data_IF_492490501389
#
_entry.id   IF_492490501389
#
_cell.length_a   1.000
_cell.length_b   1.000
_cell.length_c   1.000
_cell.angle_alpha   90.00
_cell.angle_beta   90.00
_cell.angle_gamma   90.00
#
_symmetry.space_group_name_H-M   'P 1'
#
loop_
_entity.id
_entity.type
_entity.pdbx_description
1 polymer ?
#
# COMPACT_ATOMS: atom_id res chain seq x y z
N UNK A 1 -4.05 -12.21 15.74
CA UNK A 1 -5.21 -11.05 15.47
C UNK A 1 -5.42 -10.80 14.16
N UNK A 2 -6.90 -11.51 13.44
CA UNK A 2 -7.23 -10.76 11.99
C UNK A 2 -8.64 -10.22 12.26
N UNK A 3 -8.76 -9.20 12.48
CA UNK A 3 -9.87 -8.29 12.18
C UNK A 3 -11.00 -8.86 11.34
N UNK A 4 -10.19 -9.40 10.22
CA UNK A 4 -11.01 -10.17 8.95
C UNK A 4 -10.21 -11.16 8.36
N UNK A 5 -11.15 -12.46 9.20
CA UNK A 5 -10.51 -13.75 8.64
C UNK A 5 -10.67 -14.00 7.23
N UNK A 6 -9.25 -13.61 6.24
CA UNK A 6 -9.33 -14.10 4.99
C UNK A 6 -9.82 -15.86 4.63
N UNK A 7 -10.72 -15.54 3.78
CA UNK A 7 -11.25 -16.74 3.29
C UNK A 7 -10.09 -17.81 2.75
N UNK A 8 -9.06 -17.20 1.83
CA UNK A 8 -7.41 -17.00 1.93
C UNK A 8 -6.46 -16.34 1.75
N UNK A 9 -5.48 -17.11 2.72
CA UNK A 9 -4.12 -15.55 2.86
C UNK A 9 -3.84 -16.23 1.60
N UNK A 10 -3.50 -16.64 0.85
CA UNK A 10 -2.77 -16.40 -0.85
C UNK A 10 -3.29 -15.93 -1.74
N UNK A 11 -4.62 -15.54 -1.38
CA UNK A 11 -5.10 -14.86 -2.51
C UNK A 11 -5.06 -13.22 -2.01
N UNK A 12 -5.41 -13.03 -0.45
CA UNK A 12 -5.60 -11.85 0.15
C UNK A 12 -3.70 -11.50 -0.12
N UNK A 13 -2.65 -12.04 0.24
CA UNK A 13 -1.19 -11.91 -0.26
C UNK A 13 -0.78 -11.06 -1.69
N UNK A 14 -1.40 -12.03 -2.31
CA UNK A 14 -1.66 -11.48 -3.66
C UNK A 14 -1.80 -10.11 -4.03
N UNK A 15 -3.43 -10.00 -3.62
CA UNK A 15 -3.87 -8.93 -3.67
C UNK A 15 -3.60 -8.14 -3.30
N UNK A 16 -2.90 -7.78 -1.57
CA UNK A 16 -1.83 -6.78 -1.24
C UNK A 16 -0.46 -6.07 -1.89
N UNK A 17 0.15 -7.28 -2.46
CA UNK A 17 0.87 -6.91 -3.40
C UNK A 17 0.49 -6.22 -4.64
N UNK A 18 -0.29 -6.52 -5.42
CA UNK A 18 -1.27 -5.70 -6.42
C UNK A 18 -1.68 -4.58 -5.91
N UNK A 19 -2.00 -4.04 -5.00
CA UNK A 19 -2.23 -3.00 -4.59
C UNK A 19 -1.34 -1.91 -5.23
N UNK A 20 -0.06 -2.28 -4.31
CA UNK A 20 1.15 -1.93 -4.11
C UNK A 20 1.30 -1.22 -5.79
N UNK A 21 1.31 -2.29 -6.43
CA UNK A 21 2.14 -2.32 -7.75
C UNK A 21 0.74 -1.80 -8.76
N UNK A 22 -0.16 -1.93 -8.57
CA UNK A 22 -1.31 -0.64 -8.76
C UNK A 22 -1.31 0.75 -8.85
N UNK A 23 -0.76 0.99 -7.46
CA UNK A 23 -0.83 2.47 -6.66
C UNK A 23 0.38 2.96 -7.64
N UNK A 24 1.60 2.27 -7.42
CA UNK A 24 2.57 2.87 -8.21
C UNK A 24 2.43 3.26 -9.32
N UNK A 25 2.14 2.26 -10.47
CA UNK A 25 1.77 2.54 -11.90
C UNK A 25 0.84 3.64 -12.08
N UNK A 26 -0.30 3.87 -11.78
CA UNK A 26 -1.04 4.82 -11.84
C UNK A 26 -0.44 6.19 -11.81
N UNK A 27 -0.09 5.93 -10.36
CA UNK A 27 1.17 7.68 -9.90
C UNK A 27 2.00 8.05 -11.39
N UNK A 28 2.41 6.80 -12.02
CA UNK A 28 3.61 7.14 -13.26
C UNK A 28 3.22 7.45 -14.12
N UNK A 29 1.87 6.64 -14.73
CA UNK A 29 1.26 6.80 -16.15
C UNK A 29 1.42 8.60 -16.29
N UNK A 30 1.02 9.08 -15.31
CA UNK A 30 0.61 10.43 -16.22
C UNK A 30 2.47 11.60 -16.65
N UNK A 31 2.76 10.52 -16.19
CA UNK A 31 4.40 11.24 -15.67
C UNK A 31 5.55 10.65 -17.17
N UNK A 32 4.64 8.93 -17.45
CA UNK A 32 5.49 8.59 -18.86
C UNK A 32 4.83 9.40 -20.26
N UNK A 33 5.99 10.86 -20.33
CA UNK A 33 5.93 11.56 -21.84
C UNK A 33 6.86 11.73 -22.09
N UNK A 34 6.78 11.82 -23.60
CA UNK A 34 7.72 12.32 -24.36
C UNK A 34 8.85 13.43 -23.98
N UNK A 35 10.51 12.86 -23.43
CA UNK A 35 10.99 14.18 -23.12
C UNK A 35 11.40 14.28 -21.50
N UNK A 36 10.64 13.30 -20.99
CA UNK A 36 11.10 12.71 -19.67
C UNK A 36 12.22 11.77 -19.54
N UNK A 37 13.47 11.52 -18.59
CA UNK A 37 14.68 10.34 -18.74
C UNK A 37 13.93 9.68 -17.78
N UNK A 38 14.46 8.24 -17.72
CA UNK A 38 13.63 7.65 -17.35
C UNK A 38 14.32 7.45 -16.16
N UNK A 39 16.09 7.68 -15.49
CA UNK A 39 16.05 7.93 -14.16
C UNK A 39 15.17 9.28 -13.62
N UNK A 40 14.53 10.07 -14.18
CA UNK A 40 13.47 10.95 -13.27
C UNK A 40 12.53 9.92 -12.77
N UNK A 41 11.73 8.82 -13.90
CA UNK A 41 10.62 7.87 -13.67
C UNK A 41 11.30 7.42 -12.09
N UNK A 42 12.56 6.77 -12.36
CA UNK A 42 12.79 6.20 -10.71
C UNK A 42 12.92 6.70 -9.46
N UNK A 43 13.33 8.10 -9.98
CA UNK A 43 13.81 9.21 -8.74
C UNK A 43 12.26 9.28 -8.11
N UNK A 44 11.05 9.42 -8.95
CA UNK A 44 9.54 10.16 -8.42
C UNK A 44 8.99 8.08 -8.33
N UNK A 45 9.14 7.49 -8.97
CA UNK A 45 8.70 6.15 -8.19
C UNK A 45 9.04 5.64 -6.80
N UNK A 46 10.51 6.00 -6.34
CA UNK A 46 10.44 6.08 -5.14
C UNK A 46 10.23 6.79 -4.33
N UNK A 47 10.10 7.99 -4.37
CA UNK A 47 9.19 8.81 -3.33
C UNK A 47 7.56 8.39 -3.14
N UNK A 48 6.52 7.66 -4.92
CA UNK A 48 5.42 7.40 -4.31
C UNK A 48 5.13 6.55 -3.51
N UNK A 49 6.71 5.06 -3.74
CA UNK A 49 6.94 3.98 -3.20
C UNK A 49 6.65 4.42 -1.15
N UNK A 50 7.71 5.42 -1.37
CA UNK A 50 7.85 5.77 0.42
C UNK A 50 6.00 6.41 0.57
N UNK A 51 5.23 7.15 0.13
CA UNK A 51 4.38 7.79 0.58
C UNK A 51 3.40 6.18 0.71
N UNK A 52 3.12 5.21 -0.09
CA UNK A 52 2.33 4.08 -0.17
C UNK A 52 3.01 3.57 0.99
N UNK A 53 4.17 3.34 1.59
CA UNK A 53 4.72 2.36 2.56
C UNK A 53 4.27 2.80 3.86
N UNK A 54 3.97 4.31 4.11
CA UNK A 54 3.90 5.02 5.07
C UNK A 54 2.41 4.64 4.91
N UNK A 55 1.16 5.08 4.00
CA UNK A 55 0.19 4.61 3.90
C UNK A 55 -0.26 3.06 5.01
N UNK A 56 0.65 2.28 4.42
CA UNK A 56 0.79 0.91 4.99
C UNK A 56 0.88 0.81 6.43
N UNK A 57 1.60 1.52 6.81
CA UNK A 57 2.01 1.70 7.90
C UNK A 57 1.12 2.21 9.29
N UNK A 58 0.70 2.80 8.41
CA UNK A 58 -0.90 3.99 9.05
C UNK A 58 -2.04 3.02 9.00
N UNK A 59 -2.40 2.08 8.01
CA UNK A 59 -3.16 1.44 7.84
C UNK A 59 -3.62 0.04 8.94
N UNK A 60 -2.47 -0.42 9.29
CA UNK A 60 -1.78 -1.64 10.11
C UNK A 60 -1.89 -1.21 11.13
N UNK A 61 -1.04 0.18 11.90
CA UNK A 61 -1.45 0.41 12.97
C UNK A 61 -2.53 1.14 13.60
N UNK A 62 -3.59 1.59 12.83
CA UNK A 62 -5.35 2.04 12.62
C UNK A 62 -6.18 0.80 13.01
N UNK A 63 -5.83 -0.11 12.70
CA UNK A 63 -6.36 -1.51 12.33
C UNK A 63 -5.69 -2.47 13.82
N UNK A 64 -4.28 -1.99 14.44
CA UNK A 64 -4.18 -2.97 15.32
C UNK A 64 -4.63 -1.65 16.29
N UNK A 65 -4.94 -0.77 16.76
CA UNK A 65 -5.36 0.01 17.90
C UNK A 65 -7.05 -0.05 17.99
N UNK A 66 -7.89 -0.36 16.87
CA UNK A 66 -8.96 -0.48 16.64
C UNK A 66 -9.36 -1.95 16.85
N UNK A 67 -8.34 -2.73 17.24
CA UNK A 67 -8.47 -3.77 17.75
C UNK A 67 -8.20 -3.84 18.98
N UNK A 68 -7.26 -3.07 19.96
CA UNK A 68 -6.82 -3.05 21.31
C UNK A 68 -8.33 -2.11 21.76
N UNK A 69 -9.12 -1.12 21.10
CA UNK A 69 -10.24 -0.61 21.73
C UNK A 69 -11.49 -1.58 21.56
N UNK A 70 -11.57 -2.71 20.59
CA UNK A 70 -12.81 -3.98 20.79
C UNK A 70 -12.51 -4.51 22.44
N UNK A 71 -11.35 -5.35 22.22
CA UNK A 71 -11.14 -5.86 22.95
C UNK A 71 -11.10 -5.36 24.86
N UNK A 72 -10.74 -4.13 24.92
CA UNK A 72 -10.65 -3.26 25.80
C UNK A 72 -12.21 -2.86 26.37
N UNK A 73 -13.40 -3.04 25.60
CA UNK A 73 -14.78 -2.47 25.81
C UNK A 73 -15.52 -4.16 25.80
N UNK A 74 -14.64 -4.90 25.60
CA UNK A 74 -15.60 -6.49 25.49
C UNK A 74 -15.35 -6.87 27.44
#
# INVERSE_FOLDING_TARGET
>A
MAIFQPFSILIYSIACVCVVIGGLMFNLVPLCREGVKPGQLVKIAIIIFVILFIAILLAIGSAYLYGIYLESTR
#
